data_IF_580733093424
#
_entry.id   IF_580733093424
#
_cell.length_a   1.000
_cell.length_b   1.000
_cell.length_c   1.000
_cell.angle_alpha   90.00
_cell.angle_beta   90.00
_cell.angle_gamma   90.00
#
_symmetry.space_group_name_H-M   'P 1'
#
loop_
_entity.id
_entity.type
_entity.pdbx_description
1 polymer ?
#
# COMPACT_ATOMS: atom_id res chain seq x y z
N UNK A 1 -15.90 -20.22 -0.18
CA UNK A 1 -15.77 -18.90 0.23
C UNK A 1 -15.10 -18.03 -1.37
N UNK A 2 -14.93 -17.06 -2.23
CA UNK A 2 -14.61 -17.04 -3.18
C UNK A 2 -13.53 -16.07 -3.46
N UNK A 3 -12.99 -16.81 -4.03
CA UNK A 3 -10.91 -16.52 -3.88
C UNK A 3 -10.90 -15.02 -4.47
N UNK A 4 -11.69 -14.35 -5.59
CA UNK A 4 -11.78 -13.17 -5.98
C UNK A 4 -11.98 -11.93 -4.71
N UNK A 5 -12.65 -12.43 -3.67
CA UNK A 5 -13.29 -11.73 -3.04
C UNK A 5 -12.14 -11.56 -1.40
N UNK A 6 -10.94 -11.86 -1.93
CA UNK A 6 -9.85 -11.69 -0.94
C UNK A 6 -9.05 -10.64 -1.07
N UNK A 7 -8.64 -10.24 -0.19
CA UNK A 7 -6.99 -8.93 0.09
C UNK A 7 -5.86 -9.49 -0.92
N UNK A 8 -5.86 -8.47 -2.12
CA UNK A 8 -4.39 -9.02 -2.85
C UNK A 8 -3.28 -8.19 -2.54
N UNK A 9 -2.76 -8.86 -1.16
CA UNK A 9 -1.57 -7.85 -0.79
C UNK A 9 -0.37 -9.26 -0.93
N UNK A 10 0.44 -8.30 -1.65
CA UNK A 10 1.26 -8.77 -2.25
C UNK A 10 2.92 -9.20 -1.44
N UNK A 11 2.79 -9.29 0.12
CA UNK A 11 4.31 -9.52 0.86
C UNK A 11 3.80 -11.08 0.88
N UNK A 12 2.60 -10.78 1.91
CA UNK A 12 1.99 -12.26 2.58
C UNK A 12 0.37 -12.74 2.09
N UNK A 13 -0.21 -13.62 2.11
CA UNK A 13 -1.29 -14.34 1.48
C UNK A 13 -1.82 -13.50 2.78
N UNK A 14 -3.06 -13.22 2.63
CA UNK A 14 -4.18 -12.44 3.23
C UNK A 14 -5.51 -12.85 3.25
N UNK A 15 -6.30 -13.11 4.18
CA UNK A 15 -7.83 -13.85 3.97
C UNK A 15 -8.77 -12.93 4.68
N UNK A 16 -8.40 -12.19 4.13
CA UNK A 16 -9.52 -10.81 4.19
C UNK A 16 -10.09 -10.66 3.59
N UNK A 17 -10.95 -10.25 3.57
CA UNK A 17 -12.27 -9.58 2.45
C UNK A 17 -11.34 -8.08 1.81
N UNK A 18 -12.00 -7.88 0.74
CA UNK A 18 -11.82 -6.77 -0.26
C UNK A 18 -12.85 -6.05 0.64
N UNK A 19 -12.01 -4.52 0.84
CA UNK A 19 -13.44 -3.97 1.45
C UNK A 19 -14.12 -3.03 -0.01
N UNK A 20 -15.08 -2.11 0.86
CA UNK A 20 -15.45 -1.73 -0.82
C UNK A 20 -16.01 -0.39 -0.62
N UNK A 21 -15.31 0.28 -1.56
CA UNK A 21 -15.56 2.04 -2.21
C UNK A 21 -16.69 2.15 -2.11
N UNK A 22 -16.85 3.53 -1.98
CA UNK A 22 -18.36 4.26 -1.80
C UNK A 22 -19.15 3.90 -3.35
N UNK A 23 -18.36 3.54 -4.12
CA UNK A 23 -18.50 3.57 -5.74
C UNK A 23 -19.42 2.03 -6.07
N UNK A 24 -19.04 1.17 -4.70
CA UNK A 24 -19.43 -0.34 -4.78
C UNK A 24 -18.88 -1.33 -5.11
N UNK A 25 -17.36 -0.57 -5.95
CA UNK A 25 -16.17 -1.88 -6.40
C UNK A 25 -15.70 -1.83 -5.11
N UNK A 26 -14.93 -2.93 -5.24
CA UNK A 26 -13.90 -3.44 -4.65
C UNK A 26 -12.40 -2.89 -4.40
N UNK A 27 -12.32 -2.59 -3.47
CA UNK A 27 -10.58 -2.22 -2.85
C UNK A 27 -9.85 -3.76 -3.50
N UNK A 28 -8.32 -2.84 -3.91
CA UNK A 28 -7.87 -4.19 -4.00
C UNK A 28 -6.93 -4.90 -2.84
N UNK A 29 -7.05 -3.78 -1.71
CA UNK A 29 -6.74 -4.63 -0.34
C UNK A 29 -7.87 -4.67 0.75
N UNK A 30 -7.84 -5.42 1.66
CA UNK A 30 -9.02 -5.26 2.76
C UNK A 30 -8.34 -4.19 3.64
N UNK A 31 -9.57 -3.56 4.53
CA UNK A 31 -9.37 -2.95 5.30
C UNK A 31 -8.10 -2.14 6.28
N UNK A 32 -7.82 -3.84 6.74
CA UNK A 32 -6.36 -3.35 7.68
C UNK A 32 -5.78 -2.58 6.44
N UNK A 33 -5.28 -3.44 5.52
CA UNK A 33 -4.19 -2.69 4.32
C UNK A 33 -4.20 -1.86 3.81
N UNK A 34 -5.34 -1.49 3.34
CA UNK A 34 -6.05 0.02 2.89
C UNK A 34 -5.45 1.04 4.25
N UNK A 35 -5.70 0.77 5.83
CA UNK A 35 -5.27 2.22 6.46
C UNK A 35 -3.81 1.71 6.78
N UNK A 36 -3.02 0.66 6.55
CA UNK A 36 -1.47 0.72 6.77
C UNK A 36 -1.38 1.24 5.34
N UNK A 37 -1.31 1.34 4.04
CA UNK A 37 -0.89 1.58 3.07
C UNK A 37 -0.85 3.62 3.49
N UNK A 38 -2.41 3.77 3.38
CA UNK A 38 -2.75 5.32 3.75
C UNK A 38 -1.76 6.22 5.34
N UNK A 39 -1.38 5.03 5.99
CA UNK A 39 -0.08 5.29 7.26
C UNK A 39 1.19 5.84 5.93
N UNK A 40 1.29 4.84 5.66
CA UNK A 40 2.86 5.03 4.61
C UNK A 40 3.06 5.88 4.01
N UNK A 41 2.05 6.13 3.24
CA UNK A 41 1.49 7.30 2.31
C UNK A 41 1.53 8.55 2.65
N UNK A 42 1.32 8.51 3.74
CA UNK A 42 1.01 9.99 4.70
C UNK A 42 2.71 10.12 5.20
N UNK A 43 3.37 9.29 5.91
CA UNK A 43 4.35 9.18 6.21
C UNK A 43 5.84 9.77 5.02
N UNK A 44 5.43 9.07 4.17
CA UNK A 44 6.60 9.58 2.51
C UNK A 44 5.61 10.69 2.30
N UNK A 45 4.66 11.17 2.04
CA UNK A 45 4.07 12.77 1.75
C UNK A 45 4.77 13.76 2.97
N UNK A 46 4.34 13.38 4.05
CA UNK A 46 5.23 14.32 5.07
C UNK A 46 6.72 14.50 4.86
N UNK A 47 7.64 13.76 4.82
CA UNK A 47 8.63 13.58 4.35
C UNK A 47 9.50 13.97 3.32
N UNK A 48 8.34 14.08 2.45
CA UNK A 48 9.07 14.75 1.17
C UNK A 48 8.68 16.39 1.26
N UNK A 49 7.40 16.75 2.07
CA UNK A 49 7.16 18.03 2.30
C UNK A 49 8.15 18.66 3.10
N UNK A 50 9.09 17.90 4.57
CA UNK A 50 9.94 18.38 5.19
C UNK A 50 11.37 18.05 4.46
N UNK A 51 12.12 19.15 4.21
CA UNK A 51 13.53 19.58 3.19
C UNK A 51 14.60 18.69 4.15
N UNK A 52 14.28 17.65 4.54
CA UNK A 52 15.43 17.03 4.86
C UNK A 52 15.85 15.98 4.32
N UNK A 53 17.30 15.47 4.05
CA UNK A 53 18.17 15.36 3.46
C UNK A 53 18.12 13.36 4.18
N UNK A 54 17.86 12.90 3.41
CA UNK A 54 17.99 11.34 4.03
C UNK A 54 19.04 10.61 4.49
N UNK A 55 18.66 10.30 6.17
CA UNK A 55 19.45 8.89 6.69
C UNK A 55 19.48 7.88 6.05
N UNK A 56 20.37 7.84 5.72
CA UNK A 56 20.58 6.40 5.37
C UNK A 56 20.15 5.15 4.98
N UNK A 57 19.76 4.48 6.60
CA UNK A 57 19.26 3.18 6.89
C UNK A 57 18.06 2.97 6.25
N UNK A 58 16.71 3.92 6.27
CA UNK A 58 15.09 3.73 5.93
C UNK A 58 15.05 3.55 4.32
N UNK A 59 15.58 3.54 3.70
CA UNK A 59 15.52 3.48 1.81
C UNK A 59 15.58 2.31 1.57
N UNK A 60 15.98 1.29 2.29
CA UNK A 60 16.49 0.30 1.45
C UNK A 60 15.32 -1.24 1.22
N UNK A 61 14.29 -1.03 2.36
CA UNK A 61 13.44 -2.18 2.25
C UNK A 61 12.09 -1.88 1.97
N UNK A 62 11.65 -0.59 1.51
CA UNK A 62 10.79 0.14 0.73
C UNK A 62 10.37 0.49 -0.89
N UNK A 63 12.00 -0.41 -1.84
CA UNK A 63 11.78 0.61 -3.13
C UNK A 63 11.76 -0.11 -4.08
N UNK A 64 11.73 -1.86 -3.69
CA UNK A 64 11.75 -2.63 -4.97
C UNK A 64 10.23 -3.11 -5.69
N UNK A 65 9.15 -3.09 -4.58
CA UNK A 65 7.51 -3.07 -5.18
C UNK A 65 6.83 -1.85 -5.32
N UNK A 66 7.75 -0.55 -5.07
CA UNK A 66 6.93 0.78 -5.31
C UNK A 66 7.45 1.40 -6.57
N UNK A 67 8.26 1.02 -6.69
CA UNK A 67 9.26 1.22 -8.51
C UNK A 67 8.34 0.68 -9.73
N UNK A 68 7.93 -1.07 -9.10
CA UNK A 68 7.08 -1.58 -9.81
C UNK A 68 5.57 -1.09 -10.58
N UNK A 69 5.23 -0.33 -9.77
CA UNK A 69 3.95 0.13 -9.78
C UNK A 69 3.77 1.59 -10.43
N UNK A 70 5.09 2.08 -10.26
CA UNK A 70 4.54 3.64 -10.75
C UNK A 70 5.66 3.56 -12.51
N UNK A 71 5.80 2.36 -12.88
CA UNK A 71 6.56 2.20 -14.14
C UNK A 71 5.79 1.47 -15.34
N UNK A 72 4.59 1.23 -14.29
CA UNK A 72 3.16 0.67 -15.61
C UNK A 72 1.94 1.69 -15.08
N UNK A 73 2.00 3.08 -15.32
CA UNK A 73 1.19 3.66 -15.43
C UNK A 73 1.71 5.11 -16.28
#
# INVERSE_FOLDING_TARGET
MDPASLCHYSYKACYNVRDRKRNGDLHKLCAFHRCKANASHRKHVLKRASLTPPDDDDAFYFDMETIQMLLSL
#
